data_IF_314485783142
#
_entry.id   IF_314485783142
#
_cell.length_a   1.000
_cell.length_b   1.000
_cell.length_c   1.000
_cell.angle_alpha   90.00
_cell.angle_beta   90.00
_cell.angle_gamma   90.00
#
_symmetry.space_group_name_H-M   'P 1'
#
loop_
_entity.id
_entity.type
_entity.pdbx_description
1 polymer ?
#
# COMPACT_ATOMS: atom_id res chain seq x y z
N UNK A 1 32.69 24.00 -22.95
CA UNK A 1 31.50 22.88 -23.42
C UNK A 1 30.04 23.24 -23.71
N UNK A 2 30.13 24.01 -24.39
CA UNK A 2 28.53 24.91 -24.62
C UNK A 2 27.65 24.23 -25.41
N UNK A 3 26.71 23.23 -24.63
CA UNK A 3 25.68 22.42 -25.00
C UNK A 3 24.05 23.29 -25.64
N UNK A 4 23.87 22.77 -26.48
CA UNK A 4 22.69 23.65 -27.38
C UNK A 4 21.74 24.35 -26.61
N UNK A 5 22.46 26.03 -26.88
CA UNK A 5 21.13 27.00 -26.50
C UNK A 5 19.60 26.56 -25.94
N UNK A 6 19.13 26.21 -24.78
CA UNK A 6 17.73 26.08 -24.73
C UNK A 6 17.29 27.52 -24.61
N UNK A 7 16.41 27.94 -24.90
CA UNK A 7 15.93 29.37 -24.51
C UNK A 7 14.50 29.06 -23.27
N UNK A 8 14.56 27.82 -23.30
CA UNK A 8 13.35 27.32 -22.18
C UNK A 8 14.22 27.81 -20.75
N UNK A 9 15.66 27.70 -20.97
CA UNK A 9 16.13 27.92 -19.67
C UNK A 9 16.05 29.14 -19.21
N UNK A 10 15.52 30.25 -19.89
CA UNK A 10 15.57 31.72 -19.45
C UNK A 10 14.21 31.45 -19.18
N UNK A 11 13.27 30.60 -18.80
CA UNK A 11 12.08 31.67 -18.03
C UNK A 11 11.74 30.84 -16.95
N UNK A 12 10.79 30.94 -15.95
CA UNK A 12 11.11 31.03 -14.62
C UNK A 12 10.90 29.66 -14.35
N UNK A 13 11.02 28.44 -13.47
CA UNK A 13 11.24 27.17 -13.35
C UNK A 13 9.38 26.71 -13.48
N UNK A 14 8.60 27.16 -12.68
CA UNK A 14 7.23 26.83 -12.88
C UNK A 14 6.70 26.75 -14.51
N UNK A 15 7.03 27.95 -15.55
CA UNK A 15 7.13 28.08 -16.53
C UNK A 15 7.67 26.61 -17.11
N UNK A 16 8.80 26.58 -17.18
CA UNK A 16 9.23 25.11 -17.88
C UNK A 16 9.11 24.10 -17.26
N UNK A 17 8.37 23.54 -16.19
CA UNK A 17 7.55 22.53 -15.60
C UNK A 17 6.24 22.41 -16.13
N UNK A 18 5.58 23.62 -16.32
CA UNK A 18 4.36 24.05 -17.25
C UNK A 18 4.56 23.39 -18.75
N UNK A 19 5.44 23.50 -19.52
CA UNK A 19 5.96 22.93 -20.83
C UNK A 19 6.33 21.89 -20.75
N UNK A 20 6.99 21.08 -19.47
CA UNK A 20 7.19 19.70 -20.00
C UNK A 20 5.75 19.26 -19.48
N UNK A 21 4.96 19.46 -18.76
CA UNK A 21 3.43 18.91 -18.46
C UNK A 21 3.11 18.77 -19.74
N UNK A 22 2.43 19.86 -20.60
CA UNK A 22 2.08 20.50 -21.57
C UNK A 22 2.50 19.04 -22.85
N UNK A 23 3.96 18.90 -22.63
CA UNK A 23 4.52 18.36 -23.90
C UNK A 23 4.16 16.46 -23.39
N UNK A 24 4.71 16.83 -22.23
CA UNK A 24 4.16 14.98 -21.87
C UNK A 24 2.88 14.51 -21.89
N UNK A 25 1.92 15.41 -21.89
CA UNK A 25 0.98 14.98 -22.12
C UNK A 25 0.18 15.29 -23.65
N UNK A 26 1.34 14.70 -24.35
CA UNK A 26 0.98 15.05 -25.94
C UNK A 26 0.58 16.69 -26.85
N UNK A 27 0.83 17.55 -26.19
CA UNK A 27 0.73 18.67 -26.60
C UNK A 27 1.30 19.18 -27.81
N UNK A 28 0.88 20.17 -28.82
CA UNK A 28 1.78 20.05 -29.85
C UNK A 28 2.60 21.65 -29.72
N UNK A 29 3.69 21.85 -30.17
CA UNK A 29 4.24 22.96 -30.00
C UNK A 29 3.44 24.16 -30.13
N UNK A 30 2.75 24.42 -31.28
CA UNK A 30 1.75 25.29 -30.81
C UNK A 30 0.85 25.74 -29.81
N UNK A 31 -0.04 24.47 -29.50
CA UNK A 31 -0.62 24.59 -28.28
C UNK A 31 0.24 25.04 -27.00
N UNK A 32 1.17 24.47 -26.81
CA UNK A 32 2.04 25.24 -25.69
C UNK A 32 2.20 26.28 -25.99
N UNK A 33 2.63 26.90 -27.13
CA UNK A 33 2.91 28.57 -27.05
C UNK A 33 1.81 29.11 -27.00
N UNK A 34 0.61 28.80 -26.85
CA UNK A 34 -0.76 29.33 -26.67
C UNK A 34 -0.85 29.01 -25.36
N UNK A 35 -0.71 28.53 -24.21
CA UNK A 35 -0.89 28.27 -22.80
C UNK A 35 -1.01 29.81 -22.14
N UNK A 36 -1.33 30.11 -21.48
CA UNK A 36 -1.17 31.70 -20.75
C UNK A 36 -0.28 31.91 -20.25
N UNK A 37 0.50 30.61 -19.14
CA UNK A 37 1.26 31.40 -18.40
C UNK A 37 2.60 31.08 -19.00
N UNK A 38 2.34 30.25 -20.41
CA UNK A 38 4.31 29.86 -21.34
C UNK A 38 4.55 31.38 -21.89
N UNK A 39 2.70 32.05 -22.62
CA UNK A 39 2.55 33.29 -23.80
C UNK A 39 3.39 34.88 -22.63
N UNK A 40 2.74 34.47 -21.11
CA UNK A 40 2.73 35.87 -20.82
C UNK A 40 4.42 35.77 -20.61
N UNK A 41 4.89 34.33 -20.19
CA UNK A 41 6.23 34.15 -19.56
C UNK A 41 7.20 34.83 -20.72
N UNK A 42 6.99 33.87 -21.92
CA UNK A 42 7.73 34.68 -23.68
C UNK A 42 7.28 36.08 -23.74
N UNK A 43 6.12 37.04 -23.66
CA UNK A 43 5.89 38.55 -23.65
C UNK A 43 7.25 38.69 -22.56
N UNK A 44 7.31 38.49 -21.52
CA UNK A 44 7.79 39.05 -19.85
C UNK A 44 9.18 38.89 -20.56
N UNK A 45 9.80 37.80 -21.02
CA UNK A 45 11.37 37.40 -21.09
C UNK A 45 11.84 37.74 -22.64
N UNK A 46 10.92 37.73 -23.56
CA UNK A 46 11.24 38.00 -24.83
C UNK A 46 12.13 37.15 -25.81
N UNK A 47 12.17 35.64 -24.81
CA UNK A 47 12.28 34.69 -25.61
C UNK A 47 11.50 33.51 -25.89
N UNK A 48 11.50 33.40 -27.05
CA UNK A 48 10.56 32.51 -27.72
C UNK A 48 10.73 31.42 -27.62
N UNK A 49 9.89 30.05 -27.93
CA UNK A 49 10.09 28.94 -27.54
C UNK A 49 9.93 28.29 -29.31
N UNK A 50 10.38 28.14 -30.23
CA UNK A 50 10.71 27.82 -31.42
C UNK A 50 10.63 26.37 -31.36
N UNK A 51 10.34 25.71 -32.40
CA UNK A 51 10.78 24.16 -32.06
C UNK A 51 11.90 23.65 -31.74
N UNK A 52 13.11 24.09 -32.13
CA UNK A 52 14.24 24.06 -32.25
C UNK A 52 14.74 24.10 -30.44
N UNK A 53 14.33 25.11 -30.09
CA UNK A 53 14.00 25.69 -28.38
C UNK A 53 13.33 24.18 -28.37
N UNK A 54 12.07 23.87 -28.37
CA UNK A 54 11.81 22.22 -27.43
C UNK A 54 12.25 21.16 -28.12
N UNK A 55 12.64 20.98 -29.06
CA UNK A 55 13.92 19.88 -29.68
C UNK A 55 14.70 19.76 -28.34
N UNK A 56 15.29 20.70 -28.14
CA UNK A 56 16.61 21.03 -27.34
C UNK A 56 15.85 20.43 -25.67
N UNK A 57 14.78 21.36 -25.20
CA UNK A 57 14.36 20.86 -24.08
C UNK A 57 13.78 19.53 -23.66
N UNK A 58 13.32 18.72 -24.79
CA UNK A 58 12.95 17.48 -24.52
C UNK A 58 14.11 16.47 -24.56
N UNK A 59 15.16 16.94 -24.87
CA UNK A 59 16.87 16.35 -24.63
C UNK A 59 17.20 16.14 -23.28
N UNK A 60 17.21 17.20 -22.64
CA UNK A 60 17.92 18.28 -21.54
C UNK A 60 17.54 17.36 -20.51
N UNK A 61 18.53 17.24 -19.75
CA UNK A 61 18.41 16.10 -17.95
C UNK A 61 17.21 16.75 -17.07
N UNK A 62 16.90 18.19 -17.56
CA UNK A 62 15.45 18.40 -16.22
C UNK A 62 14.41 18.22 -16.90
N UNK A 63 13.97 17.64 -18.64
CA UNK A 63 13.18 17.07 -18.82
C UNK A 63 12.56 15.80 -18.54
N UNK A 64 14.28 15.20 -18.74
CA UNK A 64 14.54 13.46 -18.85
C UNK A 64 14.08 13.06 -16.72
N UNK A 65 14.25 14.22 -15.72
CA UNK A 65 13.95 14.06 -14.67
C UNK A 65 12.45 14.37 -14.39
N UNK A 66 11.62 15.32 -15.30
CA UNK A 66 10.49 15.13 -14.79
C UNK A 66 9.95 14.48 -15.28
N UNK A 67 9.54 13.87 -16.49
CA UNK A 67 9.12 12.33 -17.24
C UNK A 67 8.92 11.57 -16.34
N UNK A 68 10.33 11.04 -15.50
CA UNK A 68 10.86 9.80 -15.01
C UNK A 68 9.96 9.89 -13.61
N UNK A 69 10.25 11.33 -13.02
CA UNK A 69 9.41 11.23 -12.02
C UNK A 69 7.74 11.56 -11.79
N UNK A 70 7.42 11.54 -13.33
CA UNK A 70 6.33 11.79 -13.45
C UNK A 70 5.68 10.46 -13.49
N UNK A 71 6.39 9.52 -14.84
CA UNK A 71 6.05 7.91 -14.73
C UNK A 71 6.02 7.26 -13.71
N UNK A 72 7.35 7.16 -12.47
CA UNK A 72 6.99 6.93 -11.23
C UNK A 72 5.80 6.88 -10.21
N UNK A 73 5.32 8.26 -10.63
CA UNK A 73 4.01 8.57 -9.86
C UNK A 73 2.65 7.81 -10.18
N UNK A 74 3.46 7.75 -11.61
CA UNK A 74 1.95 7.10 -12.62
C UNK A 74 1.95 5.39 -12.05
N UNK A 75 3.15 4.94 -12.26
CA UNK A 75 3.48 3.48 -12.34
C UNK A 75 2.92 3.70 -10.46
N UNK A 76 3.05 4.17 -9.67
CA UNK A 76 2.59 3.77 -8.54
C UNK A 76 1.19 3.58 -8.18
N UNK A 77 0.60 4.49 -8.80
CA UNK A 77 -1.42 5.46 -8.98
C UNK A 77 -1.57 3.54 -9.50
N UNK A 78 -1.36 3.23 -10.86
CA UNK A 78 -1.53 1.86 -11.96
C UNK A 78 -1.57 0.43 -10.66
N UNK A 79 -0.03 0.51 -10.54
CA UNK A 79 0.18 -0.10 -9.38
C UNK A 79 -0.62 -0.39 -8.18
N UNK A 80 -1.26 0.52 -7.48
CA UNK A 80 -2.07 0.36 -6.38
C UNK A 80 -3.66 0.22 -6.80
N UNK A 81 -4.16 0.83 -7.83
CA UNK A 81 -5.08 0.45 -8.46
C UNK A 81 -5.39 -1.11 -8.81
N UNK A 82 -4.71 -1.72 -9.42
CA UNK A 82 -4.45 -3.14 -9.83
C UNK A 82 -4.47 -4.03 -8.93
N UNK A 83 -3.41 -3.65 -7.56
CA UNK A 83 -3.67 -4.37 -6.49
C UNK A 83 -4.96 -4.46 -5.78
N UNK A 84 -5.76 -3.15 -5.54
CA UNK A 84 -6.88 -3.53 -5.19
C UNK A 84 -7.84 -4.11 -5.94
N UNK A 85 -7.63 -4.28 -7.22
CA UNK A 85 -8.58 -5.03 -7.90
C UNK A 85 -8.32 -6.35 -7.95
N UNK A 86 -6.83 -6.81 -7.39
CA UNK A 86 -6.80 -8.02 -7.40
C UNK A 86 -7.35 -8.90 -5.89
N UNK A 87 -7.05 -7.70 -5.29
CA UNK A 87 -7.38 -8.12 -3.38
C UNK A 87 -9.30 -8.16 -3.75
N UNK A 88 -9.81 -7.66 -4.59
CA UNK A 88 -11.37 -7.41 -4.76
C UNK A 88 -12.15 -8.85 -5.18
N UNK A 89 -10.87 -9.21 -6.35
CA UNK A 89 -11.68 -10.30 -6.90
C UNK A 89 -11.15 -11.57 -6.39
N UNK A 90 -10.22 -11.56 -5.38
CA UNK A 90 -9.86 -12.78 -4.84
C UNK A 90 -10.88 -12.93 -3.32
N UNK A 91 -11.79 -12.03 -2.93
CA UNK A 91 -12.49 -12.11 -1.66
C UNK A 91 -11.64 -11.77 -0.52
N UNK A 92 -10.58 -11.26 -0.75
CA UNK A 92 -9.32 -10.90 0.63
C UNK A 92 -9.54 -9.59 1.34
N UNK A 93 -10.33 -8.93 0.81
CA UNK A 93 -10.58 -7.66 1.29
C UNK A 93 -11.44 -7.91 2.52
N UNK A 94 -12.14 -8.84 2.86
CA UNK A 94 -13.34 -9.13 3.96
C UNK A 94 -12.42 -9.64 5.37
N UNK A 95 -11.53 -10.38 5.07
CA UNK A 95 -10.19 -11.02 5.89
C UNK A 95 -8.79 -10.43 6.46
N UNK A 96 -8.57 -9.03 5.36
CA UNK A 96 -7.11 -8.53 5.68
C UNK A 96 -7.50 -7.15 6.56
N UNK A 97 -6.98 -7.42 7.80
CA UNK A 97 -6.87 -5.88 8.85
C UNK A 97 -6.12 -4.40 7.72
N UNK A 98 -6.60 -3.56 8.04
CA UNK A 98 -5.79 -2.46 7.18
C UNK A 98 -4.30 -2.19 7.19
N UNK A 99 -3.51 -2.67 8.09
CA UNK A 99 -2.39 -2.67 8.06
C UNK A 99 -1.48 -3.65 7.24
N UNK A 100 -1.83 -5.01 7.23
CA UNK A 100 -1.77 -6.00 6.28
C UNK A 100 -1.64 -5.64 4.70
N UNK A 101 -3.20 -4.47 4.41
CA UNK A 101 -2.60 -3.99 3.30
C UNK A 101 -2.00 -2.71 2.56
N UNK A 102 -2.03 -1.94 3.87
CA UNK A 102 -1.02 -0.90 3.84
C UNK A 102 1.02 -1.58 3.56
N UNK A 103 1.38 -2.77 4.49
CA UNK A 103 2.34 -3.27 4.00
C UNK A 103 2.48 -3.62 2.75
N UNK A 104 1.14 -4.66 2.01
CA UNK A 104 1.19 -5.28 1.07
C UNK A 104 1.17 -4.03 -0.35
N UNK A 105 0.56 -2.59 -0.40
CA UNK A 105 0.81 -1.99 -1.07
C UNK A 105 2.11 -1.36 -0.93
N UNK A 106 3.04 -1.36 -0.04
CA UNK A 106 4.08 -1.07 0.36
C UNK A 106 5.03 -1.82 -0.35
N UNK A 107 5.34 -3.12 -0.05
CA UNK A 107 6.31 -3.92 -1.15
C UNK A 107 5.63 -4.30 -2.29
N UNK A 108 4.56 -3.81 -2.86
CA UNK A 108 4.46 -4.32 -4.20
C UNK A 108 4.86 -2.51 -4.56
N UNK A 109 4.93 -1.42 -3.87
CA UNK A 109 5.79 -0.15 -4.42
C UNK A 109 6.86 -0.14 -4.78
N UNK A 110 7.79 -1.04 -3.62
CA UNK A 110 9.31 -1.36 -3.56
C UNK A 110 9.78 -2.38 -4.84
N UNK A 111 9.07 -3.50 -5.06
CA UNK A 111 9.25 -4.39 -6.10
C UNK A 111 9.21 -4.50 -7.52
N UNK A 112 7.63 -2.80 -7.70
CA UNK A 112 7.77 -2.06 -9.10
C UNK A 112 9.32 -0.83 -9.34
N UNK A 113 10.32 -0.88 -8.00
CA UNK A 113 10.75 0.42 -8.09
C UNK A 113 12.16 -0.64 -8.58
N UNK A 114 12.27 -1.96 -8.31
CA UNK A 114 13.39 -2.89 -8.12
C UNK A 114 13.19 -3.00 -9.97
N UNK A 115 14.45 -2.97 -11.29
CA UNK A 115 14.34 -3.32 -12.45
C UNK A 115 13.38 -4.61 -12.94
N UNK A 116 13.11 -4.12 -13.90
CA UNK A 116 12.43 -5.49 -14.70
C UNK A 116 13.23 -6.78 -14.52
N UNK A 117 12.98 -8.27 -14.41
CA UNK A 117 13.51 -9.36 -14.98
C UNK A 117 13.32 -8.79 -16.18
N UNK A 118 14.02 -9.44 -17.26
CA UNK A 118 13.81 -9.51 -18.55
C UNK A 118 12.53 -10.39 -19.02
N UNK A 119 11.23 -9.84 -19.20
CA UNK A 119 10.49 -10.35 -20.14
C UNK A 119 9.02 -10.33 -19.02
N UNK A 120 9.08 -10.22 -17.92
CA UNK A 120 7.48 -10.06 -16.87
C UNK A 120 7.64 -8.26 -17.25
N UNK A 121 6.59 -8.08 -17.57
CA UNK A 121 5.63 -6.85 -17.26
C UNK A 121 5.34 -6.25 -15.95
N UNK A 122 5.70 -4.76 -15.59
CA UNK A 122 5.22 -4.75 -14.15
C UNK A 122 4.07 -4.96 -13.63
N UNK A 123 2.70 -4.98 -14.71
CA UNK A 123 1.40 -5.36 -14.12
C UNK A 123 1.63 -6.96 -14.42
N UNK A 124 2.18 -7.78 -15.15
CA UNK A 124 2.14 -9.21 -14.96
C UNK A 124 2.61 -10.01 -13.27
N UNK A 125 4.03 -9.24 -12.79
CA UNK A 125 4.53 -9.58 -11.84
C UNK A 125 3.66 -8.71 -10.61
N UNK A 126 3.09 -7.76 -10.49
CA UNK A 126 2.29 -7.24 -9.60
C UNK A 126 0.96 -7.98 -9.67
N UNK A 127 0.30 -8.54 -10.33
CA UNK A 127 -1.03 -9.59 -10.54
C UNK A 127 -0.03 -11.14 -9.77
N UNK A 128 1.24 -11.18 -10.06
CA UNK A 128 2.01 -12.88 -9.60
C UNK A 128 1.63 -13.29 -8.55
N UNK A 129 2.43 -11.59 -7.56
CA UNK A 129 2.73 -11.14 -6.53
C UNK A 129 1.62 -11.36 -5.26
N UNK A 130 0.03 -10.37 -6.11
CA UNK A 130 -0.69 -10.56 -5.33
C UNK A 130 -1.08 -11.55 -4.74
N UNK A 131 -1.60 -12.44 -6.46
CA UNK A 131 -2.10 -13.80 -5.89
C UNK A 131 -1.54 -14.85 -4.98
N UNK A 132 -0.21 -14.99 -5.15
CA UNK A 132 0.79 -15.75 -4.59
C UNK A 132 0.44 -15.25 -2.69
N UNK A 133 0.51 -14.10 -2.29
CA UNK A 133 -0.03 -13.61 -0.94
C UNK A 133 -1.66 -13.86 -1.02
N UNK A 134 -2.74 -13.62 -1.67
CA UNK A 134 -3.38 -13.60 -1.42
C UNK A 134 -3.69 -15.83 -1.04
N UNK A 135 -3.16 -16.41 -1.37
CA UNK A 135 -2.88 -17.87 -1.57
C UNK A 135 -2.08 -17.94 -0.55
N UNK A 136 -1.02 -17.80 0.37
CA UNK A 136 0.09 -17.61 1.69
C UNK A 136 -1.08 -17.43 3.20
N UNK A 137 -1.54 -15.84 2.70
CA UNK A 137 -2.76 -15.08 3.63
C UNK A 137 -4.12 -15.80 3.78
N UNK A 138 -4.59 -17.02 2.84
CA UNK A 138 -5.47 -18.02 2.83
C UNK A 138 -5.64 -19.16 3.86
N UNK A 139 -4.31 -19.62 3.77
CA UNK A 139 -3.60 -20.55 4.08
C UNK A 139 -3.01 -20.15 5.66
N UNK A 140 -2.45 -19.16 5.86
CA UNK A 140 -2.40 -18.69 7.48
C UNK A 140 -3.56 -18.50 7.94
N UNK A 141 -4.66 -18.01 7.70
CA UNK A 141 -5.52 -17.81 8.44
C UNK A 141 -6.54 -19.00 8.11
N UNK A 142 -6.54 -19.88 7.44
CA UNK A 142 -6.90 -21.53 7.95
C UNK A 142 -5.90 -22.11 9.40
N UNK A 143 -4.63 -22.13 8.75
CA UNK A 143 -3.97 -22.36 10.39
C UNK A 143 -4.37 -21.51 11.93
N UNK A 144 -4.37 -20.22 11.46
CA UNK A 144 -4.69 -19.66 12.93
C UNK A 144 -6.31 -19.92 12.97
N UNK A 145 -7.00 -20.22 12.30
CA UNK A 145 -8.63 -20.66 13.06
C UNK A 145 -8.46 -22.39 13.64
N UNK A 146 -7.63 -22.91 12.84
CA UNK A 146 -7.74 -24.57 13.60
C UNK A 146 -6.64 -24.26 14.68
N UNK A 147 -5.65 -23.21 14.88
CA UNK A 147 -5.23 -23.67 16.39
C UNK A 147 -5.75 -22.63 17.24
N UNK A 148 -6.77 -21.46 17.22
CA UNK A 148 -7.97 -20.98 17.77
C UNK A 148 -9.03 -21.67 18.25
N UNK A 149 -9.23 -22.94 17.26
CA UNK A 149 -10.51 -23.83 17.78
C UNK A 149 -9.87 -24.69 18.71
N UNK A 150 -8.24 -25.21 18.76
CA UNK A 150 -7.72 -26.44 19.30
C UNK A 150 -6.89 -25.40 21.04
N UNK A 151 -7.10 -24.72 21.06
CA UNK A 151 -7.25 -23.76 22.45
C UNK A 151 -7.99 -23.57 22.64
N UNK A 152 -9.83 -23.57 21.97
CA UNK A 152 -10.60 -23.12 22.57
C UNK A 152 -11.39 -24.96 23.50
N UNK A 153 -10.53 -25.81 22.76
CA UNK A 153 -11.29 -27.03 22.97
C UNK A 153 -10.28 -27.47 24.18
N UNK A 154 -8.65 -27.08 24.31
CA UNK A 154 -8.25 -27.08 25.83
C UNK A 154 -8.83 -26.07 26.88
N UNK A 155 -8.67 -25.24 26.39
CA UNK A 155 -9.77 -24.10 27.44
C UNK A 155 -10.77 -24.66 28.07
N UNK A 156 -11.88 -25.63 27.07
CA UNK A 156 -12.80 -26.16 27.81
C UNK A 156 -12.53 -27.43 28.78
N UNK A 157 -11.50 -28.20 28.07
CA UNK A 157 -11.11 -29.53 28.58
C UNK A 157 -10.32 -28.90 30.37
N UNK A 158 -9.61 -28.43 30.02
CA UNK A 158 -9.48 -27.78 31.65
C UNK A 158 -10.11 -27.26 32.75
N UNK A 159 -10.94 -25.95 32.06
CA UNK A 159 -12.12 -26.11 32.91
C UNK A 159 -13.02 -27.21 33.47
N UNK A 160 -13.16 -27.62 32.39
CA UNK A 160 -13.91 -29.59 32.98
C UNK A 160 -12.79 -29.83 34.60
N UNK A 161 -11.84 -29.93 33.72
CA UNK A 161 -10.98 -30.83 35.26
C UNK A 161 -10.43 -29.98 36.36
N UNK A 162 -10.85 -28.39 36.11
CA UNK A 162 -10.91 -27.85 37.05
C UNK A 162 -11.95 -27.70 37.92
N UNK A 163 -12.92 -27.92 37.25
CA UNK A 163 -14.59 -28.40 38.10
C UNK A 163 -14.89 -29.50 38.76
N UNK A 164 -14.25 -30.52 38.14
CA UNK A 164 -14.34 -32.13 38.91
C UNK A 164 -12.84 -32.07 40.12
N UNK A 165 -12.26 -31.11 39.82
CA UNK A 165 -11.08 -31.35 40.83
C UNK A 165 -11.86 -30.25 42.02
N UNK A 166 -12.48 -29.27 41.60
CA UNK A 166 -13.49 -28.81 42.69
C UNK A 166 -14.62 -29.58 43.26
N UNK A 167 -14.67 -30.36 43.00
CA UNK A 167 -16.04 -31.04 43.18
C UNK A 167 -15.80 -32.28 44.04
N UNK A 168 -14.27 -33.10 43.12
CA UNK A 168 -13.17 -34.11 43.89
C UNK A 168 -13.14 -33.24 45.34
N UNK A 169 -12.16 -32.17 45.49
CA UNK A 169 -11.84 -31.42 47.10
C UNK A 169 -13.18 -31.47 47.94
N UNK A 170 -14.57 -30.91 47.75
CA UNK A 170 -16.07 -30.59 48.45
C UNK A 170 -15.91 -32.39 48.68
N UNK A 171 -15.99 -33.31 48.07
CA UNK A 171 -15.89 -34.57 48.30
C UNK A 171 -15.14 -35.27 49.87
N UNK A 172 -13.80 -35.24 49.40
CA UNK A 172 -12.81 -35.52 49.85
C UNK A 172 -12.62 -34.78 51.39
N UNK A 173 -13.33 -33.86 51.47
CA UNK A 173 -12.96 -32.73 52.78
C UNK A 173 -14.30 -33.02 53.34
N UNK A 174 -15.48 -33.89 52.90
CA UNK A 174 -16.19 -34.65 53.53
C UNK A 174 -17.68 -33.16 54.00
N UNK A 175 -17.54 -32.02 53.29
CA UNK A 175 -18.48 -30.63 53.65
C UNK A 175 -19.61 -30.89 52.69
N UNK A 176 -20.71 -31.21 53.52
CA UNK A 176 -21.95 -31.04 52.81
C UNK A 176 -21.93 -29.13 52.43
N UNK A 177 -23.23 -29.15 51.56
CA UNK A 177 -23.33 -27.48 51.37
C UNK A 177 -23.83 -27.05 52.09
N UNK A 178 -24.77 -27.94 53.39
CA UNK A 178 -25.04 -27.14 54.62
C UNK A 178 -24.12 -27.03 55.67
N UNK A 179 -22.76 -27.46 55.52
CA UNK A 179 -21.57 -27.56 56.72
C UNK A 179 -20.79 -26.24 55.79
N UNK A 180 -20.51 -25.69 54.21
CA UNK A 180 -20.16 -24.66 53.79
C UNK A 180 -20.78 -23.76 54.20
N UNK A 181 -21.77 -23.77 54.13
CA UNK A 181 -23.20 -22.46 54.25
C UNK A 181 -22.71 -22.03 56.10
N UNK A 182 -22.91 -23.16 57.02
CA UNK A 182 -22.10 -22.97 58.35
C UNK A 182 -21.37 -22.22 58.36
N UNK A 183 -19.91 -22.54 57.71
CA UNK A 183 -18.52 -21.89 58.12
C UNK A 183 -18.62 -19.96 57.53
N UNK A 184 -19.22 -19.82 56.33
CA UNK A 184 -19.66 -18.84 55.93
C UNK A 184 -20.29 -17.89 56.51
N UNK A 185 -21.20 -18.48 57.43
CA UNK A 185 -22.37 -17.25 58.37
C UNK A 185 -21.47 -17.45 59.85
N UNK A 186 -20.71 -18.56 60.49
CA UNK A 186 -19.99 -18.48 61.34
C UNK A 186 -18.34 -17.43 60.85
N UNK A 187 -17.87 -17.34 60.01
CA UNK A 187 -16.97 -16.38 59.39
C UNK A 187 -17.18 -14.90 59.12
N UNK A 188 -18.65 -15.09 59.37
CA UNK A 188 -19.43 -13.54 58.74
C UNK A 188 -18.99 -13.16 57.69
N UNK A 189 -18.55 -13.83 56.64
CA UNK A 189 -18.79 -13.91 54.96
C UNK A 189 -19.95 -13.74 54.72
N UNK A 190 -21.48 -13.84 55.43
CA UNK A 190 -22.77 -13.82 54.81
C UNK A 190 -23.89 -13.07 55.79
#
# INVERSE_FOLDING_TARGET
MGGPRNNLTWHPAKVRYRVYALHYEGYSAAQINADPAVAASVAKTGYRLHNNTLAAAWRSAEYKRYAAGRDKTFAAVEGEQIAQRVLEDVGALSSVTDVARYELAREIRELIGAAPDEGESAVERVERLTRSLATVTRDETARLKAENAELKAQIAELELQLHEAGESRKIASGLSDDAIRQIEEQAGLL
#
